data_IF_894836302163
#
_entry.id   IF_894836302163
#
_cell.length_a   1.000
_cell.length_b   1.000
_cell.length_c   1.000
_cell.angle_alpha   90.00
_cell.angle_beta   90.00
_cell.angle_gamma   90.00
#
_symmetry.space_group_name_H-M   'P 1'
#
loop_
_entity.id
_entity.type
_entity.pdbx_description
1 polymer ?
#
# COMPACT_ATOMS: atom_id res chain seq x y z
N UNK A 1 -18.14 -6.91 8.57
CA UNK A 1 -18.14 -8.07 8.32
C UNK A 1 -16.53 -8.75 7.16
N UNK A 2 -15.74 -9.32 7.83
CA UNK A 2 -14.43 -9.75 7.67
C UNK A 2 -15.06 -10.66 6.11
N UNK A 3 -14.66 -10.58 4.76
CA UNK A 3 -14.91 -10.70 3.87
C UNK A 3 -13.70 -11.65 2.69
N UNK A 4 -13.70 -12.89 2.59
CA UNK A 4 -12.53 -13.97 2.37
C UNK A 4 -12.26 -13.20 0.59
N UNK A 5 -13.40 -12.80 0.08
CA UNK A 5 -12.58 -12.05 -1.38
C UNK A 5 -12.79 -10.84 -1.70
N UNK A 6 -11.57 -10.83 -1.96
CA UNK A 6 -10.91 -9.18 -2.55
C UNK A 6 -11.55 -8.76 -3.31
N UNK A 7 -12.95 -9.29 -3.70
CA UNK A 7 -13.89 -8.45 -4.61
C UNK A 7 -14.90 -8.13 -3.99
N UNK A 8 -15.26 -8.44 -2.86
CA UNK A 8 -16.24 -8.54 -1.56
C UNK A 8 -15.74 -7.44 -0.58
N UNK A 9 -14.68 -6.84 -0.77
CA UNK A 9 -13.80 -6.11 0.34
C UNK A 9 -14.08 -4.60 -0.05
N UNK A 10 -13.89 -3.89 1.02
CA UNK A 10 -13.69 -2.52 0.74
C UNK A 10 -12.72 -1.91 1.09
N UNK A 11 -11.95 -3.03 2.29
CA UNK A 11 -10.92 -2.14 2.40
C UNK A 11 -9.68 -3.44 2.79
N UNK A 12 -8.52 -3.03 2.71
CA UNK A 12 -7.65 -4.10 2.99
C UNK A 12 -6.58 -3.45 3.94
N UNK A 13 -6.22 -4.48 5.08
CA UNK A 13 -5.35 -3.96 5.96
C UNK A 13 -3.81 -4.91 5.78
N UNK A 14 -2.66 -3.80 5.60
CA UNK A 14 -1.50 -4.67 4.97
C UNK A 14 -0.73 -4.66 6.43
N UNK A 15 -0.27 -5.78 6.94
CA UNK A 15 0.39 -6.14 8.06
C UNK A 15 1.71 -6.84 7.75
N UNK A 16 2.88 -6.46 8.27
CA UNK A 16 4.29 -7.13 8.70
C UNK A 16 4.93 -6.55 7.61
N UNK A 17 5.87 -7.61 7.32
CA UNK A 17 7.09 -7.41 6.37
C UNK A 17 6.75 -7.85 4.93
N UNK A 18 6.61 -6.90 4.34
CA UNK A 18 5.98 -6.81 2.80
C UNK A 18 7.79 -7.20 1.61
N UNK A 19 7.54 -8.61 1.20
CA UNK A 19 8.97 -8.73 0.54
C UNK A 19 8.18 -8.40 -1.42
N UNK A 20 9.55 -8.19 -1.99
CA UNK A 20 9.72 -8.09 -3.20
C UNK A 20 8.65 -8.62 -4.14
N UNK A 21 8.95 -10.40 -3.35
CA UNK A 21 8.10 -11.27 -4.12
C UNK A 21 6.93 -11.19 -3.81
N UNK A 22 6.60 -10.63 -3.09
CA UNK A 22 4.69 -10.45 -2.38
C UNK A 22 4.21 -9.13 -3.06
N UNK A 23 5.32 -8.22 -3.08
CA UNK A 23 4.06 -6.84 -3.98
C UNK A 23 3.72 -7.13 -5.43
N UNK A 24 3.76 -7.77 -5.95
CA UNK A 24 2.99 -8.20 -7.27
C UNK A 24 1.80 -8.78 -6.90
N UNK A 25 1.52 -9.45 -6.14
CA UNK A 25 0.48 -10.48 -5.98
C UNK A 25 -0.41 -9.45 -4.86
N UNK A 26 -0.03 -8.29 -3.76
CA UNK A 26 -0.31 -7.28 -3.02
C UNK A 26 -0.60 -6.33 -4.06
N UNK A 27 -0.75 -5.86 -4.75
CA UNK A 27 -1.17 -4.97 -5.92
C UNK A 27 -2.14 -5.78 -7.11
N UNK A 28 -2.24 -7.13 -7.00
CA UNK A 28 -3.15 -7.85 -8.09
C UNK A 28 -4.47 -7.78 -7.26
N UNK A 29 -4.27 -8.11 -5.75
CA UNK A 29 -5.41 -8.07 -4.86
C UNK A 29 -6.17 -6.78 -4.62
N UNK A 30 -5.36 -5.92 -4.73
CA UNK A 30 -5.40 -4.02 -4.49
C UNK A 30 -6.63 -4.13 -6.01
N UNK A 31 -6.42 -4.75 -7.28
CA UNK A 31 -7.01 -4.20 -8.69
C UNK A 31 -7.89 -4.73 -8.91
N UNK A 32 -8.16 -6.52 -7.82
CA UNK A 32 -9.59 -7.06 -8.03
C UNK A 32 -10.34 -6.08 -7.03
N UNK A 33 -10.02 -5.43 -6.14
CA UNK A 33 -11.57 -4.63 -5.17
C UNK A 33 -11.92 -3.81 -5.86
N UNK A 34 -13.32 -3.97 -5.41
CA UNK A 34 -14.32 -2.85 -5.94
C UNK A 34 -13.78 -1.51 -6.02
N UNK A 35 -14.27 -0.28 -6.61
CA UNK A 35 -14.27 0.79 -5.71
C UNK A 35 -15.66 1.30 -5.30
N UNK A 36 -15.47 1.90 -4.16
CA UNK A 36 -14.63 2.98 -3.89
C UNK A 36 -13.11 1.74 -2.70
N UNK A 37 -12.28 1.91 -2.64
CA UNK A 37 -11.47 0.84 -1.79
C UNK A 37 -10.64 1.65 -1.20
N UNK A 38 -10.10 1.08 0.20
CA UNK A 38 -9.20 1.94 0.87
C UNK A 38 -8.02 0.97 1.29
N UNK A 39 -6.73 1.62 1.73
CA UNK A 39 -5.54 0.82 2.40
C UNK A 39 -5.36 0.95 3.32
N UNK A 40 -5.19 0.31 4.07
CA UNK A 40 -4.74 0.15 6.29
C UNK A 40 -3.23 -0.07 6.03
N UNK A 41 -2.14 0.47 6.10
CA UNK A 41 -0.91 -0.17 6.64
C UNK A 41 -0.65 -0.47 8.26
N UNK A 42 -0.51 -1.35 8.48
CA UNK A 42 -0.61 -1.66 10.02
C UNK A 42 0.96 -2.12 10.81
N UNK A 43 1.22 -1.71 11.43
CA UNK A 43 2.63 -1.70 11.96
C UNK A 43 4.12 -1.29 11.22
N UNK A 44 4.98 -0.88 11.74
CA UNK A 44 6.53 -0.68 11.17
C UNK A 44 7.05 -1.20 10.36
N UNK A 45 6.77 -2.37 10.04
CA UNK A 45 6.96 -3.07 8.64
C UNK A 45 6.28 -2.95 7.59
N UNK A 46 4.99 -2.58 7.74
CA UNK A 46 4.26 -2.25 6.55
C UNK A 46 4.66 -0.77 6.36
N UNK A 47 4.58 0.11 7.05
CA UNK A 47 4.72 1.42 7.05
C UNK A 47 6.43 2.11 6.37
N UNK A 48 6.77 1.31 7.13
CA UNK A 48 8.70 1.79 6.51
C UNK A 48 9.35 0.38 6.17
N UNK A 49 9.46 -0.25 6.66
CA UNK A 49 10.09 -1.82 6.58
C UNK A 49 10.63 -2.21 7.84
N UNK A 50 10.50 -0.97 9.05
CA UNK A 50 10.87 -1.71 10.33
C UNK A 50 12.73 -2.19 10.29
N UNK A 51 12.50 -2.80 10.96
CA UNK A 51 14.04 -3.28 11.73
C UNK A 51 14.98 -3.99 9.92
N UNK A 52 13.78 -4.38 9.56
CA UNK A 52 14.49 -4.87 8.27
C UNK A 52 14.44 -3.94 7.34
N UNK A 53 14.68 -2.41 7.24
CA UNK A 53 14.50 -1.81 6.29
C UNK A 53 16.27 -2.21 5.56
N UNK A 54 16.55 -2.43 5.95
CA UNK A 54 18.16 -2.36 4.88
C UNK A 54 18.20 -4.25 4.52
N UNK A 55 17.00 -4.71 4.29
CA UNK A 55 17.22 -6.06 3.56
C UNK A 55 16.81 -5.87 2.20
N UNK A 56 17.80 -6.42 1.63
CA UNK A 56 17.83 -6.56 -0.38
C UNK A 56 16.02 -7.08 -0.82
N UNK A 57 15.53 -8.16 0.08
CA UNK A 57 14.70 -8.88 0.19
C UNK A 57 13.20 -7.83 0.12
N UNK A 58 13.15 -6.53 1.35
CA UNK A 58 11.92 -6.55 1.98
C UNK A 58 12.31 -4.77 1.48
N UNK A 59 10.53 -4.10 0.71
CA UNK A 59 9.96 -3.27 0.78
C UNK A 59 10.24 -2.30 1.84
N UNK A 60 10.30 -1.26 1.13
CA UNK A 60 10.36 -0.08 2.39
C UNK A 60 9.53 0.43 2.55
N UNK A 61 8.20 -0.13 2.97
CA UNK A 61 6.98 0.76 2.92
C UNK A 61 5.86 0.36 1.74
N UNK A 62 4.70 -0.16 2.06
CA UNK A 62 3.57 -0.37 1.45
C UNK A 62 2.89 0.59 0.31
N UNK A 63 3.67 2.27 1.09
CA UNK A 63 3.30 3.62 0.33
C UNK A 63 3.66 3.58 -1.09
N UNK A 64 4.49 2.48 -1.19
CA UNK A 64 5.48 2.26 -2.89
C UNK A 64 4.90 2.12 -3.54
N UNK A 65 4.07 1.06 -3.48
CA UNK A 65 3.08 0.07 -4.47
C UNK A 65 1.73 0.41 -4.30
N UNK A 66 1.00 0.53 -2.82
CA UNK A 66 -0.46 1.20 -3.22
C UNK A 66 -0.48 2.45 -2.31
N UNK A 67 -1.37 3.43 -2.83
CA UNK A 67 -1.78 4.30 -2.09
C UNK A 67 -2.66 3.82 -0.50
N UNK A 68 -2.04 4.67 -0.08
CA UNK A 68 -2.47 4.54 1.77
C UNK A 68 -3.48 5.38 2.23
N UNK A 69 -3.88 4.79 2.89
CA UNK A 69 -5.47 6.06 3.42
C UNK A 69 -5.11 6.00 4.74
N UNK A 70 -4.70 5.12 5.27
CA UNK A 70 -4.74 5.65 6.94
C UNK A 70 -3.34 4.34 7.21
N UNK A 71 -2.65 5.24 8.29
CA UNK A 71 -1.03 4.29 9.05
C UNK A 71 -1.66 4.38 10.45
N UNK A 72 -1.19 2.81 10.72
CA UNK A 72 -1.45 2.42 12.41
C UNK A 72 -0.63 2.25 12.88
N UNK A 73 0.43 3.21 13.79
CA UNK A 73 1.60 2.64 13.95
C UNK A 73 1.88 2.14 15.03
N UNK A 74 3.28 1.19 15.48
CA UNK A 74 3.23 0.18 16.66
C UNK A 74 4.04 -1.16 16.38
N UNK A 75 4.97 -2.18 17.14
CA UNK A 75 5.72 -3.39 16.36
C UNK A 75 5.21 -3.87 17.58
N UNK A 76 4.40 -4.76 17.61
CA UNK A 76 2.66 -5.05 17.02
C UNK A 76 2.44 -3.50 17.64
N UNK A 77 1.10 -3.02 16.98
CA UNK A 77 0.14 -1.87 17.31
C UNK A 77 -0.85 -2.61 18.51
N UNK A 78 -1.03 -1.73 19.03
CA UNK A 78 -1.96 -1.85 20.41
C UNK A 78 -3.63 -2.17 19.83
N UNK A 79 -4.60 -3.01 20.85
CA UNK A 79 -5.75 -2.74 19.97
C UNK A 79 -6.50 -1.48 20.02
N UNK A 80 -6.20 -0.47 20.81
CA UNK A 80 -6.62 1.01 21.11
C UNK A 80 -6.06 1.52 19.68
N UNK A 81 -4.79 1.31 19.23
CA UNK A 81 -4.20 2.07 18.09
C UNK A 81 -4.52 1.52 16.93
N UNK A 82 -5.82 0.17 16.88
CA UNK A 82 -6.06 -0.61 15.72
C UNK A 82 -7.71 -0.16 15.60
N UNK A 83 -8.36 0.35 16.96
CA UNK A 83 -9.67 0.93 16.56
C UNK A 83 -9.81 2.46 16.57
N UNK A 84 -8.56 2.79 16.42
CA UNK A 84 -8.30 4.48 15.74
C UNK A 84 -8.41 4.42 14.66
N UNK A 85 -7.23 3.77 13.97
CA UNK A 85 -7.00 3.90 13.09
C UNK A 85 -8.24 3.52 11.90
N UNK A 86 -9.32 2.37 12.33
CA UNK A 86 -10.82 2.21 11.74
C UNK A 86 -11.47 3.55 11.42
N UNK A 87 -11.35 4.35 13.14
CA UNK A 87 -12.16 5.46 13.53
C UNK A 87 -11.86 6.68 12.39
N UNK A 88 -10.66 6.88 12.33
CA UNK A 88 -10.15 7.88 11.13
C UNK A 88 -10.12 7.91 9.83
N UNK A 89 -10.03 5.96 9.37
CA UNK A 89 -10.50 5.25 8.11
C UNK A 89 -12.11 6.23 8.11
N UNK A 90 -13.52 5.54 8.86
CA UNK A 90 -14.46 6.23 8.67
C UNK A 90 -15.04 7.67 8.91
N UNK A 91 -13.77 8.16 9.25
CA UNK A 91 -13.88 10.06 8.78
C UNK A 91 -14.03 10.50 7.86
N UNK A 92 -12.58 9.88 7.31
CA UNK A 92 -12.46 10.01 5.76
C UNK A 92 -13.19 9.60 4.94
N UNK A 93 -14.06 8.38 5.00
CA UNK A 93 -15.05 8.10 4.57
C UNK A 93 -16.35 9.12 4.30
N UNK A 94 -16.85 9.45 5.50
CA UNK A 94 -17.39 10.50 5.80
C UNK A 94 -17.43 11.96 4.81
N UNK A 95 -15.97 12.47 5.43
CA UNK A 95 -16.27 13.70 4.49
C UNK A 95 -15.74 13.51 2.63
N UNK A 96 -15.40 12.37 2.54
CA UNK A 96 -15.39 11.86 1.07
C UNK A 96 -16.68 11.76 0.50
N UNK A 97 -17.54 11.25 1.06
CA UNK A 97 -19.24 11.20 0.93
C UNK A 97 -19.72 12.61 0.74
N UNK A 98 -19.47 13.50 1.79
CA UNK A 98 -19.70 15.13 2.15
C UNK A 98 -19.16 16.16 1.02
N UNK A 99 -18.26 15.67 -0.04
CA UNK A 99 -17.67 16.54 0.03
C UNK A 99 -17.81 15.91 -1.44
N UNK A 100 -18.53 15.15 -2.05
CA UNK A 100 -18.94 14.67 -3.83
C UNK A 100 -17.68 14.74 -4.53
N UNK A 101 -16.57 13.45 -4.47
CA UNK A 101 -16.29 12.50 -5.88
C UNK A 101 -15.28 13.32 -6.79
N UNK A 102 -14.61 14.69 -6.24
CA UNK A 102 -13.62 14.83 -6.31
C UNK A 102 -12.36 14.36 -6.48
N UNK A 103 -11.92 13.99 -5.51
CA UNK A 103 -10.83 13.38 -5.58
C UNK A 103 -10.53 11.83 -5.99
N UNK A 104 -11.75 11.07 -6.71
CA UNK A 104 -11.61 9.74 -7.44
C UNK A 104 -10.60 9.42 -8.49
N UNK A 105 -10.74 10.96 -9.32
CA UNK A 105 -9.81 10.49 -10.48
C UNK A 105 -8.63 10.75 -10.22
N UNK A 106 -7.75 11.78 -9.75
CA UNK A 106 -6.78 12.17 -9.31
C UNK A 106 -5.39 10.95 -9.00
N UNK A 107 -6.27 10.13 -7.78
CA UNK A 107 -5.47 9.20 -7.33
C UNK A 107 -5.43 7.89 -7.86
N UNK A 108 -6.03 7.98 -9.02
CA UNK A 108 -6.32 6.56 -10.22
C UNK A 108 -4.77 7.24 -11.60
N UNK A 109 -4.98 7.87 -11.21
CA UNK A 109 -3.72 8.55 -13.12
C UNK A 109 -2.63 8.79 -12.15
N UNK A 110 -2.42 9.57 -10.94
CA UNK A 110 -1.12 9.37 -10.28
C UNK A 110 -0.75 7.95 -9.52
N UNK A 111 -1.15 6.86 -9.70
CA UNK A 111 -1.29 5.60 -9.33
C UNK A 111 -0.50 4.72 -10.57
N UNK A 112 -1.43 5.02 -11.36
CA UNK A 112 -1.02 4.58 -12.93
C UNK A 112 0.70 4.90 -13.11
N UNK A 113 0.48 6.60 -13.32
CA UNK A 113 2.41 6.90 -13.67
C UNK A 113 3.11 6.41 -12.31
N UNK A 114 2.88 6.37 -11.11
CA UNK A 114 3.83 5.65 -10.04
C UNK A 114 3.92 4.09 -10.47
N UNK A 115 3.14 3.49 -10.89
CA UNK A 115 3.30 1.99 -11.52
C UNK A 115 4.48 2.41 -12.67
N UNK A 116 4.55 3.37 -13.58
CA UNK A 116 4.88 3.39 -14.69
C UNK A 116 6.08 3.42 -13.95
N UNK A 117 6.78 4.50 -13.12
CA UNK A 117 8.05 5.26 -12.52
C UNK A 117 8.77 3.87 -12.19
N UNK A 118 7.84 2.62 -11.55
CA UNK A 118 8.71 2.08 -10.57
C UNK A 118 9.44 0.99 -11.36
N UNK A 119 8.31 0.33 -12.65
CA UNK A 119 8.55 -0.27 -13.51
C UNK A 119 9.75 0.25 -14.63
N UNK A 120 10.36 0.94 -14.91
CA UNK A 120 11.25 1.81 -15.32
C UNK A 120 12.58 2.16 -14.68
N UNK A 121 12.03 2.18 -13.67
CA UNK A 121 13.13 1.86 -12.23
C UNK A 121 14.13 0.86 -12.56
N UNK A 122 13.10 -0.25 -12.18
CA UNK A 122 13.54 -1.55 -11.82
C UNK A 122 14.50 -1.84 -13.23
N UNK A 123 13.68 -1.38 -14.87
CA UNK A 123 14.79 -1.98 -15.92
C UNK A 123 16.13 -0.91 -16.30
N UNK A 124 16.00 0.09 -15.51
CA UNK A 124 17.58 0.50 -15.15
C UNK A 124 18.25 0.18 -14.71
N UNK A 125 17.71 -0.35 -13.24
CA UNK A 125 18.47 -1.14 -12.30
C UNK A 125 19.32 -2.15 -12.64
N UNK A 126 18.46 -2.91 -14.09
CA UNK A 126 19.15 -4.31 -14.17
C UNK A 126 19.98 -4.12 -15.28
N UNK A 127 20.02 -2.51 -16.04
CA UNK A 127 21.06 -2.22 -16.98
C UNK A 127 22.24 -1.67 -16.66
N UNK A 128 22.36 -1.54 -15.07
CA UNK A 128 23.87 -0.77 -14.74
C UNK A 128 24.66 -2.13 -14.40
N UNK A 129 24.02 -3.40 -14.18
CA UNK A 129 25.08 -4.31 -13.42
C UNK A 129 25.80 -5.24 -14.68
N UNK A 130 25.62 -4.87 -16.19
CA UNK A 130 26.04 -5.30 -17.55
C UNK A 130 26.85 -4.63 -17.70
N UNK A 131 27.40 -3.44 -17.25
CA UNK A 131 29.06 -2.18 -18.06
C UNK A 131 30.05 -2.24 -17.63
N UNK A 132 30.54 -3.64 -16.16
CA UNK A 132 31.99 -3.46 -16.15
C UNK A 132 32.29 -4.81 -16.04
N UNK A 133 32.76 -5.39 -17.27
CA UNK A 133 33.85 -6.02 -17.67
C UNK A 133 34.43 -6.08 -18.97
N UNK A 134 35.24 -4.86 -19.35
CA UNK A 134 36.26 -4.84 -20.09
C UNK A 134 37.70 -4.56 -19.47
#
# INVERSE_FOLDING_TARGET
>A
MARASPRQADFIMVAGTITHKMAPVLKRLYAQMADPKYVIAVGGCAISGGPFKKSYHVLNGVDKILPVDVYIPGCPPRPEAMLYGLMQLQRKVKLQRFFGGVNKQIGKQEYEELLRRDLTAEKNDLNVEGGEKQ
#
